data_IF_435103836492
#
_entry.id   IF_435103836492
#
_cell.length_a   1.000
_cell.length_b   1.000
_cell.length_c   1.000
_cell.angle_alpha   90.00
_cell.angle_beta   90.00
_cell.angle_gamma   90.00
#
_symmetry.space_group_name_H-M   'P 1'
#
loop_
_entity.id
_entity.type
_entity.pdbx_description
1 polymer ?
#
# COMPACT_ATOMS: atom_id res chain seq x y z
N UNK A 1 -11.08 -0.96 1.54
CA UNK A 1 -9.83 -0.28 0.63
C UNK A 1 -8.99 0.24 2.34
N UNK A 2 -7.89 0.10 2.57
CA UNK A 2 -6.93 1.03 3.68
C UNK A 2 -5.84 1.59 2.68
N UNK A 3 -5.71 2.99 3.33
CA UNK A 3 -3.83 3.53 2.97
C UNK A 3 -2.97 2.91 3.62
N UNK A 4 -1.40 2.15 2.99
CA UNK A 4 -0.70 1.96 3.64
C UNK A 4 0.48 2.03 3.02
N UNK A 5 1.49 2.73 4.04
CA UNK A 5 2.74 2.66 3.60
C UNK A 5 3.55 1.71 3.82
N UNK A 6 4.73 0.95 2.53
CA UNK A 6 5.23 -0.05 2.82
C UNK A 6 6.37 -0.07 2.96
N UNK A 7 6.79 -0.85 4.26
CA UNK A 7 8.33 -0.21 4.95
C UNK A 7 9.40 -0.77 4.17
N UNK A 8 9.29 -1.68 3.57
CA UNK A 8 9.77 -2.62 2.47
C UNK A 8 9.59 -3.31 1.13
N UNK A 9 10.24 -3.04 0.00
CA UNK A 9 10.25 -3.53 -1.35
C UNK A 9 8.66 -4.90 -1.13
N UNK A 10 8.07 -4.98 -1.78
CA UNK A 10 7.21 -6.01 -1.73
C UNK A 10 5.98 -5.96 -3.29
N UNK A 11 6.48 -7.15 -3.55
CA UNK A 11 5.48 -7.40 -4.68
C UNK A 11 3.70 -8.00 -3.93
N UNK A 12 2.91 -7.28 -4.77
CA UNK A 12 1.73 -7.83 -4.23
C UNK A 12 0.93 -8.21 -5.31
N UNK A 13 1.12 -9.97 -5.05
CA UNK A 13 0.91 -10.69 -6.05
C UNK A 13 -0.77 -10.67 -6.74
N UNK A 14 -1.27 -10.21 -6.26
CA UNK A 14 -2.65 -9.90 -6.61
C UNK A 14 -2.97 -8.74 -7.20
N UNK A 15 -2.27 -7.75 -7.28
CA UNK A 15 -2.06 -6.36 -8.42
C UNK A 15 -1.51 -6.58 -9.40
N UNK A 16 -0.29 -7.50 -9.64
CA UNK A 16 0.66 -7.83 -9.47
C UNK A 16 2.11 -6.36 -9.91
N UNK A 17 1.64 -5.67 -8.95
CA UNK A 17 3.08 -4.67 -8.87
C UNK A 17 3.41 -5.23 -8.04
N UNK A 18 5.03 -4.37 -7.87
CA UNK A 18 5.99 -4.55 -6.85
C UNK A 18 6.09 -2.94 -6.31
N UNK A 19 5.47 -2.68 -5.18
CA UNK A 19 5.73 -1.64 -4.31
C UNK A 19 6.68 -1.23 -3.95
N UNK A 20 7.43 0.10 -3.71
CA UNK A 20 8.62 -0.18 -3.15
C UNK A 20 9.19 0.57 -1.69
N UNK A 21 9.76 -0.05 -0.91
CA UNK A 21 10.02 0.99 0.34
C UNK A 21 9.76 2.52 0.54
N UNK A 22 8.88 2.99 1.56
CA UNK A 22 8.43 4.26 1.62
C UNK A 22 6.76 4.50 0.64
N UNK A 23 6.55 3.55 -0.34
CA UNK A 23 5.61 3.72 -1.40
C UNK A 23 4.41 3.67 -0.49
N UNK A 24 3.50 4.33 -0.81
CA UNK A 24 1.97 4.58 -0.15
C UNK A 24 0.82 4.41 -1.45
N UNK A 25 0.47 3.00 -0.82
CA UNK A 25 -0.87 2.24 -1.50
C UNK A 25 -1.90 2.31 -1.02
N UNK A 26 -3.51 1.83 -1.94
CA UNK A 26 -4.28 1.69 -1.36
C UNK A 26 -4.36 0.11 -1.43
N UNK A 27 -5.30 -0.68 -0.69
CA UNK A 27 -4.81 -1.80 -0.11
C UNK A 27 -6.37 -2.35 0.30
N UNK A 28 -6.06 -4.02 -0.10
CA UNK A 28 -7.37 -4.55 1.00
C UNK A 28 -7.47 -4.63 2.49
N UNK A 29 -8.59 -4.48 2.72
CA UNK A 29 -8.83 -4.43 4.15
C UNK A 29 -8.10 -5.79 4.87
N UNK A 30 -7.67 -7.15 3.92
CA UNK A 30 -7.13 -7.88 4.99
C UNK A 30 -5.87 -8.46 4.37
N UNK A 31 -5.14 -7.60 3.19
CA UNK A 31 -4.38 -7.22 3.01
C UNK A 31 -3.42 -6.52 3.84
N UNK A 32 -3.95 -4.75 4.38
CA UNK A 32 -4.00 -4.58 5.13
C UNK A 32 -3.64 -5.11 6.66
N UNK A 33 -4.84 -6.28 6.95
CA UNK A 33 -4.58 -6.94 8.30
C UNK A 33 -3.34 -7.83 8.32
N UNK A 34 -3.08 -8.56 7.52
CA UNK A 34 -2.21 -9.49 7.07
C UNK A 34 -0.31 -8.95 6.90
N UNK A 35 -0.67 -7.97 6.59
CA UNK A 35 1.10 -7.22 5.78
C UNK A 35 1.43 -5.95 7.15
N UNK A 36 0.27 -5.44 8.02
CA UNK A 36 0.24 -4.79 8.73
C UNK A 36 1.00 -5.33 10.19
N UNK A 37 0.66 -4.30 11.20
CA UNK A 37 1.31 -3.93 12.33
C UNK A 37 1.22 -4.86 13.12
N UNK A 38 0.21 -5.81 12.84
CA UNK A 38 -0.19 -7.36 13.78
C UNK A 38 0.27 -8.45 13.15
N UNK A 39 0.70 -8.37 11.52
CA UNK A 39 0.25 -9.24 10.81
C UNK A 39 2.49 -9.37 10.29
N UNK A 40 2.48 -9.30 9.31
CA UNK A 40 4.11 -9.20 9.36
C UNK A 40 5.02 -8.07 9.30
N UNK A 41 4.23 -6.98 9.62
CA UNK A 41 4.70 -5.58 9.92
C UNK A 41 5.90 -5.14 8.89
N UNK A 42 4.92 -5.08 7.19
CA UNK A 42 5.92 -4.63 6.28
C UNK A 42 4.79 -3.59 5.61
N UNK A 43 3.61 -3.38 6.70
CA UNK A 43 3.06 -2.34 5.80
C UNK A 43 2.68 -1.47 7.63
N UNK A 44 2.85 0.13 7.55
CA UNK A 44 2.36 0.98 7.90
C UNK A 44 1.10 1.27 7.79
N UNK A 45 0.14 1.59 8.36
CA UNK A 45 -1.49 2.38 8.31
C UNK A 45 -1.30 3.90 7.81
N UNK A 46 -1.61 4.15 7.16
CA UNK A 46 -1.58 5.82 7.01
C UNK A 46 -2.83 6.47 6.38
N UNK A 47 -2.68 7.69 6.19
CA UNK A 47 -3.62 8.16 5.64
C UNK A 47 -3.92 8.54 4.37
N UNK A 48 -4.60 8.81 3.38
CA UNK A 48 -5.06 8.96 1.98
C UNK A 48 -3.83 10.30 1.67
N UNK A 49 -2.95 9.98 1.00
CA UNK A 49 -1.89 10.75 0.31
C UNK A 49 -2.66 11.81 -0.21
N UNK A 50 -2.50 13.34 0.46
CA UNK A 50 -2.77 14.64 -0.48
C UNK A 50 -2.72 14.66 -2.07
N UNK A 51 -1.21 14.09 -2.29
CA UNK A 51 -1.03 14.46 -3.51
C UNK A 51 -1.41 12.87 -4.71
N UNK A 52 -2.35 12.33 -4.15
CA UNK A 52 -2.49 10.91 -4.72
C UNK A 52 -3.77 11.11 -5.66
N UNK A 53 -4.64 12.74 -5.71
CA UNK A 53 -5.42 12.79 -6.47
C UNK A 53 -4.85 13.45 -8.06
N UNK A 54 -3.90 13.02 -8.46
CA UNK A 54 -3.32 13.63 -9.71
C UNK A 54 -3.02 12.82 -10.41
N UNK A 55 -2.47 11.44 -10.23
CA UNK A 55 -1.87 10.07 -11.23
C UNK A 55 -2.98 9.41 -11.75
N UNK A 56 -4.43 8.92 -11.35
CA UNK A 56 -5.45 8.24 -11.79
C UNK A 56 -5.81 8.78 -13.24
N UNK A 57 -5.53 9.48 -14.16
CA UNK A 57 -5.98 10.22 -15.27
C UNK A 57 -4.67 10.12 -16.85
N UNK A 58 -4.29 9.07 -17.12
CA UNK A 58 -4.16 9.41 -18.60
C UNK A 58 -3.50 8.11 -18.69
N UNK A 59 -4.00 6.79 -19.42
CA UNK A 59 -3.79 6.60 -20.25
C UNK A 59 -4.78 5.80 -21.24
#
# INVERSE_FOLDING_TARGET
MRWVKFKSDLLVEATGKNHKSGEVAEVSDEFAKRHGKNGTGLLEETSKPKDQEKETVEK
#
